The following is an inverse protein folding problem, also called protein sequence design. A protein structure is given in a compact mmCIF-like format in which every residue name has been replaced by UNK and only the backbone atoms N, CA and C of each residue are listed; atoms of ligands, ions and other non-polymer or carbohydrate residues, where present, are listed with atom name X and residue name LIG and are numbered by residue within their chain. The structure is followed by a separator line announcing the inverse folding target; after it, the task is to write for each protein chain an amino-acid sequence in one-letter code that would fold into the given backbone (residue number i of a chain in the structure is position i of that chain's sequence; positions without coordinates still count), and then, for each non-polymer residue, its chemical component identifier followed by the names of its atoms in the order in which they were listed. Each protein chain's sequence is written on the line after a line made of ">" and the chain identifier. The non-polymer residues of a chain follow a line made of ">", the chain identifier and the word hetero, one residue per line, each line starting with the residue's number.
data_IF_817237665771
#
_entry.id   IF_817237665771
#
_cell.length_a   1.000
_cell.length_b   1.000
_cell.length_c   1.000
_cell.angle_alpha   90.00
_cell.angle_beta   90.00
_cell.angle_gamma   90.00
#
_symmetry.space_group_name_H-M   'P 1'
#
loop_
_entity.id
_entity.type
_entity.pdbx_description
1 polymer ?
#
# COMPACT_ATOMS: atom_id res chain seq x y z
N UNK A 1 -20.64 23.68 -3.59
CA UNK A 1 -19.64 22.37 -3.47
C UNK A 1 -19.11 22.17 -1.87
N UNK A 2 -18.96 20.94 -1.78
CA UNK A 2 -18.24 21.10 -0.22
C UNK A 2 -16.90 20.92 -0.85
N UNK A 3 -15.94 21.36 -0.65
CA UNK A 3 -14.02 21.02 -0.69
C UNK A 3 -13.86 19.80 -0.58
N UNK A 4 -13.16 19.15 -1.53
CA UNK A 4 -12.70 18.08 -1.19
C UNK A 4 -11.62 17.38 -0.80
N UNK A 5 -10.73 17.51 0.28
CA UNK A 5 -9.39 17.63 0.77
C UNK A 5 -8.91 16.07 0.76
N UNK A 6 -7.54 16.10 -0.20
CA UNK A 6 -6.85 14.56 -0.02
C UNK A 6 -5.19 15.01 0.70
N UNK A 7 -5.21 14.54 1.34
CA UNK A 7 -3.68 14.36 2.01
C UNK A 7 -2.83 12.88 1.41
N UNK A 8 -1.46 13.21 1.07
CA UNK A 8 -0.60 12.97 0.53
C UNK A 8 0.59 12.30 1.79
N UNK A 9 0.47 11.16 2.36
CA UNK A 9 1.13 10.77 3.33
C UNK A 9 2.46 10.56 2.75
N UNK A 10 3.69 10.73 3.13
CA UNK A 10 5.14 10.65 3.12
C UNK A 10 5.60 9.82 4.23
N UNK A 11 6.26 8.32 4.01
CA UNK A 11 6.73 7.76 5.59
C UNK A 11 8.51 7.08 4.93
N UNK A 12 9.20 7.28 6.13
CA UNK A 12 10.71 6.83 5.77
C UNK A 12 10.13 5.00 6.56
N UNK A 13 9.91 4.11 5.74
CA UNK A 13 9.22 2.87 6.05
C UNK A 13 10.64 2.11 6.17
N UNK A 14 10.75 0.79 7.05
CA UNK A 14 11.82 0.03 7.25
C UNK A 14 11.48 -1.31 7.38
N UNK A 15 12.32 -1.94 7.67
CA UNK A 15 12.14 -3.87 7.59
C UNK A 15 11.18 -4.11 9.12
N UNK A 16 10.95 -3.27 9.67
CA UNK A 16 9.59 -3.55 10.99
C UNK A 16 8.66 -2.77 10.62
N UNK A 17 7.51 -3.74 10.39
CA UNK A 17 5.94 -3.47 10.30
C UNK A 17 5.27 -2.91 11.35
N UNK A 18 5.58 -3.04 12.29
CA UNK A 18 4.68 -2.54 13.68
C UNK A 18 5.60 -1.08 13.63
N UNK A 19 6.77 -0.67 13.19
CA UNK A 19 6.74 1.03 13.69
C UNK A 19 6.48 1.37 12.39
N UNK A 20 6.29 0.70 11.34
CA UNK A 20 5.67 1.47 9.94
C UNK A 20 3.91 1.53 10.36
N UNK A 21 3.53 0.53 10.73
CA UNK A 21 1.95 0.60 11.19
C UNK A 21 1.92 2.03 12.07
N UNK A 22 2.34 1.92 12.93
CA UNK A 22 2.51 3.38 14.45
C UNK A 22 2.74 4.37 13.28
N UNK A 23 3.74 4.57 12.74
CA UNK A 23 4.05 6.02 11.99
C UNK A 23 3.05 6.47 10.69
N UNK A 24 2.24 5.30 10.43
CA UNK A 24 1.10 5.35 9.23
C UNK A 24 -0.20 5.72 10.13
N UNK A 25 -0.32 5.23 11.34
CA UNK A 25 -1.15 5.92 11.87
C UNK A 25 -1.29 7.01 12.57
N UNK A 26 -0.34 7.78 12.93
CA UNK A 26 -0.17 8.92 13.28
C UNK A 26 -0.24 10.26 11.99
N UNK A 27 0.25 9.59 11.03
CA UNK A 27 0.17 10.53 9.64
C UNK A 27 -1.79 10.61 9.11
N UNK A 28 -2.14 9.29 9.31
CA UNK A 28 -3.55 9.02 8.94
C UNK A 28 -4.28 9.62 10.15
N UNK A 29 -3.76 9.93 11.50
CA UNK A 29 -4.91 10.31 12.44
C UNK A 29 -4.32 11.75 12.14
N UNK A 30 -3.40 12.44 11.95
CA UNK A 30 -2.83 14.11 11.81
C UNK A 30 -4.05 14.69 10.15
N UNK A 31 -3.92 13.80 9.74
CA UNK A 31 -4.51 14.07 8.20
C UNK A 31 -6.00 13.72 8.45
N UNK A 32 -6.97 13.29 9.18
CA UNK A 32 -8.22 13.12 9.21
C UNK A 32 -8.69 14.20 10.64
N UNK A 33 -7.86 14.86 11.59
CA UNK A 33 -7.79 15.86 11.88
C UNK A 33 -7.67 17.16 11.36
N UNK A 34 -6.91 17.32 10.17
CA UNK A 34 -7.71 18.42 9.51
C UNK A 34 -8.54 18.49 8.36
N UNK A 35 -9.12 17.59 8.65
CA UNK A 35 -10.50 17.73 7.49
C UNK A 35 -10.10 16.85 6.06
N UNK A 36 -9.24 15.97 6.14
CA UNK A 36 -8.88 15.15 5.14
C UNK A 36 -10.46 14.56 4.86
N UNK A 37 -10.35 14.38 3.18
CA UNK A 37 -11.38 13.45 3.10
C UNK A 37 -10.99 11.94 2.78
N UNK A 38 -9.84 11.81 1.66
CA UNK A 38 -8.80 10.85 1.42
C UNK A 38 -7.67 10.95 1.75
N UNK A 39 -7.45 10.03 2.39
CA UNK A 39 -5.83 9.71 2.86
C UNK A 39 -5.10 8.81 2.05
N UNK A 40 -3.78 9.35 0.93
CA UNK A 40 -2.86 8.35 0.57
C UNK A 40 -1.91 7.90 1.36
N UNK A 41 -1.46 6.53 1.33
CA UNK A 41 -0.55 5.96 2.09
C UNK A 41 0.81 5.58 0.74
N UNK A 42 2.17 5.81 1.14
CA UNK A 42 3.21 5.60 0.01
C UNK A 42 3.38 4.47 -0.26
N UNK A 43 3.50 3.76 -1.47
CA UNK A 43 4.40 2.20 -1.74
C UNK A 43 5.11 1.66 -0.49
N UNK A 44 5.16 0.46 -0.30
CA UNK A 44 5.81 0.13 0.71
C UNK A 44 5.98 0.45 1.99
N UNK A 45 4.67 0.67 2.55
CA UNK A 45 4.14 1.68 3.66
C UNK A 45 4.18 1.32 4.66
N UNK A 46 4.30 -0.48 4.66
CA UNK A 46 3.84 -1.54 5.55
C UNK A 46 5.22 -2.00 5.97
N UNK A 47 5.99 -2.28 4.91
CA UNK A 47 7.52 -3.15 4.69
C UNK A 47 8.26 -2.35 3.95
N UNK A 48 9.19 -2.19 4.45
CA UNK A 48 10.54 -2.18 3.05
C UNK A 48 12.14 -2.08 3.61
N UNK A 49 12.45 -3.66 2.97
CA UNK A 49 13.82 -4.56 3.40
C UNK A 49 13.93 -5.34 2.48
N UNK A 50 14.76 -6.79 2.92
CA UNK A 50 15.40 -7.51 1.77
C UNK A 50 14.33 -8.03 0.72
N UNK A 51 14.19 -8.48 -0.44
CA UNK A 51 13.08 -9.08 -0.96
C UNK A 51 12.76 -10.64 -0.43
N UNK A 52 13.92 -11.38 0.18
CA UNK A 52 13.63 -12.58 0.55
C UNK A 52 12.50 -12.52 1.56
N UNK A 53 13.23 -11.86 2.71
CA UNK A 53 11.96 -11.25 3.83
C UNK A 53 10.74 -11.63 3.76
N UNK A 54 10.52 -9.90 2.75
CA UNK A 54 9.30 -9.50 1.89
C UNK A 54 8.36 -11.31 1.21
N UNK A 55 9.27 -11.66 0.39
CA UNK A 55 8.34 -12.80 0.02
C UNK A 55 8.25 -13.86 1.35
N UNK A 56 8.99 -14.16 2.44
CA UNK A 56 8.56 -14.88 3.20
C UNK A 56 7.48 -14.39 3.82
N UNK A 57 7.46 -12.98 5.03
CA UNK A 57 6.40 -12.28 5.03
C UNK A 57 5.34 -12.08 4.36
N UNK A 58 4.96 -12.16 3.07
CA UNK A 58 3.65 -11.86 2.08
C UNK A 58 2.23 -11.88 2.50
N UNK A 59 1.97 -13.66 3.02
CA UNK A 59 1.10 -13.68 3.52
C UNK A 59 0.41 -13.31 4.72
N UNK A 60 1.45 -12.94 5.76
CA UNK A 60 0.95 -11.97 6.62
C UNK A 60 1.23 -10.52 6.56
N UNK A 61 1.64 -9.72 5.66
CA UNK A 61 2.05 -8.63 5.74
C UNK A 61 0.60 -8.15 4.84
N UNK A 62 -0.15 -8.95 3.97
CA UNK A 62 -1.55 -9.08 2.84
C UNK A 62 -2.74 -8.77 3.89
N UNK A 63 -2.49 -10.00 5.38
CA UNK A 63 -3.32 -10.16 6.19
C UNK A 63 -3.33 -8.71 6.89
N UNK A 64 -2.18 -8.17 7.51
CA UNK A 64 -1.72 -7.48 8.26
C UNK A 64 -2.21 -6.52 7.84
N UNK A 65 -1.88 -5.32 6.35
CA UNK A 65 -1.91 -4.39 5.65
C UNK A 65 -3.70 -4.33 5.17
N UNK A 66 -4.21 -5.76 5.13
CA UNK A 66 -5.87 -4.99 4.52
C UNK A 66 -6.58 -5.06 5.64
N UNK A 67 -6.83 -5.16 7.13
CA UNK A 67 -6.80 -5.03 8.40
C UNK A 67 -6.73 -3.83 9.43
N UNK A 68 -5.26 -3.18 8.93
CA UNK A 68 -4.90 -2.18 9.05
C UNK A 68 -5.91 -1.08 8.31
N UNK A 69 -5.75 -0.94 7.21
CA UNK A 69 -6.75 -0.46 6.66
C UNK A 69 -7.83 0.39 6.63
N UNK A 70 -8.72 -1.41 6.81
CA UNK A 70 -9.86 -1.36 7.13
C UNK A 70 -10.37 -0.40 8.82
N UNK A 71 -9.48 -1.14 9.79
CA UNK A 71 -9.54 -0.25 10.85
C UNK A 71 -9.25 1.38 10.83
N UNK A 72 -8.38 2.08 10.30
CA UNK A 72 -7.78 2.97 10.33
C UNK A 72 -8.42 3.99 9.78
N UNK A 73 -9.86 3.12 8.25
CA UNK A 73 -10.77 3.93 7.69
C UNK A 73 -11.39 4.38 8.34
N UNK A 74 -12.24 3.17 9.18
CA UNK A 74 -13.93 2.88 10.22
C UNK A 74 -13.27 3.95 11.57
N UNK A 75 -11.82 3.77 12.02
CA UNK A 75 -11.50 4.86 13.38
C UNK A 75 -11.56 6.35 12.93
N UNK A 76 -10.89 6.33 11.73
CA UNK A 76 -11.04 7.83 11.41
C UNK A 76 -12.26 8.50 10.63
N UNK A 77 -12.96 7.59 10.15
CA UNK A 77 -13.93 8.14 9.22
C UNK A 77 -13.30 8.85 7.85
N UNK A 78 -11.94 8.22 7.05
CA UNK A 78 -11.13 8.82 6.19
C UNK A 78 -11.34 7.84 5.38
N UNK A 79 -11.93 8.12 3.43
CA UNK A 79 -11.24 6.96 3.14
C UNK A 79 -9.94 5.88 2.64
N UNK A 80 -9.36 5.32 2.84
CA UNK A 80 -7.86 5.15 2.40
C UNK A 80 -7.33 4.33 1.21
N UNK A 81 -6.30 5.17 0.81
CA UNK A 81 -5.85 4.48 -0.47
C UNK A 81 -4.24 3.41 0.27
N UNK A 82 -4.23 2.60 0.41
CA UNK A 82 -3.13 1.74 0.99
C UNK A 82 -2.48 1.65 0.00
N UNK A 83 -1.30 2.40 -0.65
CA UNK A 83 -0.37 2.37 -1.26
C UNK A 83 0.46 0.78 -1.38
N UNK A 84 1.33 0.15 -2.17
CA UNK A 84 1.73 -0.84 -2.82
C UNK A 84 1.97 -1.72 -1.39
N UNK A 85 1.69 -2.97 -1.29
CA UNK A 85 1.96 -3.98 -0.19
C UNK A 85 2.12 -5.00 -0.82
N UNK A 86 3.20 -6.24 0.13
CA UNK A 86 3.22 -7.28 -0.74
C UNK A 86 1.83 -8.14 -0.63
N UNK A 87 1.61 -8.77 -1.46
CA UNK A 87 0.89 -10.18 -1.27
C UNK A 87 1.44 -11.04 -2.24
N UNK A 88 0.78 -12.48 -1.68
CA UNK A 88 1.53 -13.82 -2.37
C UNK A 88 0.78 -13.91 -3.66
N UNK A 89 2.02 -14.42 -4.78
CA UNK A 89 1.33 -14.19 -6.04
C UNK A 89 0.87 -15.82 -6.09
N UNK A 90 0.17 -16.67 -6.77
CA UNK A 90 -0.28 -18.21 -7.24
C UNK A 90 0.63 -19.06 -7.30
N UNK A 91 1.94 -18.46 -7.81
CA UNK A 91 3.26 -19.68 -8.12
C UNK A 91 4.12 -20.00 -6.73
N UNK A 92 3.92 -18.92 -5.88
CA UNK A 92 4.88 -19.08 -4.74
C UNK A 92 5.72 -18.56 -4.46
N UNK A 93 6.36 -18.22 -5.21
CA UNK A 93 7.72 -17.74 -5.18
C UNK A 93 7.72 -16.23 -6.59
N UNK A 94 6.88 -15.77 -6.50
CA UNK A 94 6.96 -14.44 -6.58
C UNK A 94 5.98 -13.35 -5.48
N UNK A 95 6.28 -12.58 -5.29
CA UNK A 95 4.88 -11.03 -4.86
C UNK A 95 4.37 -10.42 -5.55
N UNK A 96 2.76 -10.03 -5.46
CA UNK A 96 2.25 -8.79 -6.32
C UNK A 96 2.18 -7.82 -5.10
N UNK A 97 2.50 -6.67 -6.14
CA UNK A 97 2.83 -5.19 -5.62
C UNK A 97 1.01 -4.60 -5.25
N UNK A 98 0.54 -4.83 -4.01
CA UNK A 98 -1.19 -4.36 -4.08
C UNK A 98 -1.65 -3.14 -3.44
N UNK A 99 -2.31 -2.34 -4.27
CA UNK A 99 -3.03 -1.44 -3.45
C UNK A 99 -4.11 -1.21 -3.46
N UNK A 100 -4.59 -0.72 -2.02
CA UNK A 100 -6.36 -1.19 -1.51
C UNK A 100 -6.69 0.12 -1.18
N UNK A 101 -8.33 0.23 -2.07
CA UNK A 101 -8.96 1.44 -1.68
C UNK A 101 -10.07 0.87 -0.50
N UNK A 102 -9.81 1.62 0.51
CA UNK A 102 -10.98 1.51 1.36
C UNK A 102 -11.87 2.80 1.90
N UNK A 103 -13.16 2.60 2.06
CA UNK A 103 -14.32 2.93 2.44
C UNK A 103 -14.10 3.92 4.06
N UNK A 104 -14.52 4.99 4.35
CA UNK A 104 -15.31 5.34 5.28
C UNK A 104 -15.43 4.03 6.45
N UNK A 105 -16.61 3.69 6.17
CA UNK A 105 -17.52 2.18 6.32
C UNK A 105 -16.38 1.08 6.62
N UNK A 106 -15.12 1.15 6.22
CA UNK A 106 -14.42 -0.08 5.94
C UNK A 106 -14.61 -1.08 5.00
N UNK A 107 -15.26 -0.79 4.26
CA UNK A 107 -15.58 -1.89 2.53
C UNK A 107 -14.61 -1.69 1.80
N UNK A 108 -13.82 -2.95 1.14
CA UNK A 108 -13.18 -2.53 0.09
C UNK A 108 -13.79 -2.07 -1.29
N UNK A 109 -13.41 -0.84 -1.76
CA UNK A 109 -13.68 -0.29 -2.65
C UNK A 109 -12.77 -0.74 -3.86
N UNK A 110 -11.65 -0.74 -3.62
CA UNK A 110 -11.18 -1.47 -4.94
C UNK A 110 -9.94 -1.73 -4.68
N UNK A 111 -9.50 -2.53 -5.41
CA UNK A 111 -7.74 -3.00 -5.42
C UNK A 111 -7.22 -3.58 -6.76
N UNK A 112 -5.80 -3.22 -7.10
CA UNK A 112 -5.29 -2.87 -7.95
C UNK A 112 -3.58 -3.57 -7.55
N UNK A 113 -3.25 -4.13 -8.62
CA UNK A 113 -2.19 -5.22 -8.34
C UNK A 113 -1.25 -4.49 -9.70
N UNK A 114 0.24 -4.01 -8.99
CA UNK A 114 1.06 -3.28 -9.79
C UNK A 114 1.23 -3.82 -10.78
N UNK A 115 1.40 -3.48 -12.13
CA UNK A 115 1.57 -4.34 -13.53
C UNK A 115 2.88 -3.85 -14.48
N UNK A 116 3.80 -3.02 -13.76
CA UNK A 116 4.60 -2.34 -14.32
C UNK A 116 5.96 -2.38 -13.09
N UNK A 117 6.43 -3.72 -13.07
CA UNK A 117 7.80 -3.38 -12.27
C UNK A 117 9.07 -2.92 -12.57
N UNK A 118 9.65 -2.25 -11.63
CA UNK A 118 10.66 -1.42 -11.23
C UNK A 118 12.26 -2.29 -11.89
N UNK A 119 12.22 -2.24 -13.24
CA UNK A 119 13.26 -2.74 -13.40
C UNK A 119 14.39 -1.61 -14.19
N UNK A 120 15.80 -1.38 -13.43
CA UNK A 120 16.62 -0.54 -13.91
C UNK A 120 17.87 -1.15 -13.97
N UNK A 121 19.03 -0.35 -14.94
CA UNK A 121 20.21 -0.64 -14.81
C UNK A 121 20.36 1.03 -14.47
N UNK A 122 21.61 0.80 -13.13
CA UNK A 122 22.03 1.86 -12.68
C UNK A 122 23.61 1.85 -13.59
N UNK A 123 24.05 3.78 -12.93
CA UNK A 123 25.26 3.63 -14.24
C UNK A 123 26.66 3.39 -13.16
N UNK A 124 26.61 2.47 -12.20
CA UNK A 124 27.41 1.84 -11.20
C UNK A 124 27.28 0.17 -11.82
N UNK A 125 26.51 -0.37 -12.62
CA UNK A 125 26.69 -1.43 -13.21
C UNK A 125 25.88 -2.50 -12.64
N UNK A 126 25.30 -2.02 -11.22
CA UNK A 126 24.36 -2.84 -10.31
C UNK A 126 22.56 -2.70 -11.16
N UNK A 127 22.49 -3.70 -11.45
CA UNK A 127 21.07 -3.77 -11.87
C UNK A 127 20.29 -3.85 -10.48
N UNK A 128 19.11 -3.07 -10.55
CA UNK A 128 17.88 -3.41 -9.79
C UNK A 128 16.79 -3.81 -10.75
N UNK A 129 16.04 -5.13 -9.87
CA UNK A 129 15.13 -5.52 -11.00
C UNK A 129 14.08 -6.38 -10.06
N UNK A 130 13.01 -5.31 -9.68
CA UNK A 130 12.15 -5.83 -8.99
C UNK A 130 11.07 -7.17 -9.45
N UNK A 131 11.43 -7.14 -10.63
CA UNK A 131 10.90 -8.39 -11.35
C UNK A 131 11.55 -9.79 -10.84
N UNK A 132 12.45 -10.07 -10.26
CA UNK A 132 13.02 -10.94 -9.64
C UNK A 132 12.16 -11.52 -8.60
N UNK A 133 11.64 -11.06 -8.13
CA UNK A 133 10.79 -11.17 -6.84
C UNK A 133 9.50 -11.09 -7.10
N UNK A 134 9.03 -10.08 -7.80
CA UNK A 134 7.43 -9.22 -8.16
C UNK A 134 6.93 -10.24 -9.22
N UNK A 135 5.68 -10.41 -8.82
CA UNK A 135 5.06 -11.12 -10.16
C UNK A 135 4.18 -9.52 -11.18
N UNK A 136 3.76 -10.14 -11.88
CA UNK A 136 3.03 -9.19 -12.82
C UNK A 136 1.44 -9.41 -12.87
N UNK A 137 0.74 -8.64 -12.73
CA UNK A 137 -0.56 -8.65 -12.95
C UNK A 137 -0.90 -8.27 -14.25
N UNK A 138 -2.36 -8.45 -14.44
CA UNK A 138 -3.22 -8.40 -16.17
C UNK A 138 -3.57 -6.60 -15.99
N UNK A 139 -3.41 -6.31 -17.46
CA UNK A 139 -3.36 -4.79 -16.89
C UNK A 139 -4.66 -4.64 -17.48
N UNK A 140 -5.04 -3.50 -16.33
CA UNK A 140 -6.40 -2.85 -16.34
C UNK A 140 -6.48 -1.41 -15.57
N UNK A 141 -7.49 -0.92 -15.58
CA UNK A 141 -8.17 0.77 -14.82
C UNK A 141 -8.99 -0.38 -14.24
N UNK A 142 -8.55 0.64 -12.94
CA UNK A 142 -9.61 0.30 -11.22
C UNK A 142 -9.98 1.97 -11.28
N UNK A 143 -11.71 2.17 -11.53
CA UNK A 143 -12.68 2.81 -11.43
C UNK A 143 -13.48 2.96 -10.60
N UNK A 144 -13.35 4.14 -9.21
CA UNK A 144 -14.39 4.36 -8.15
C UNK A 144 -15.33 5.19 -8.07
N UNK A 145 -16.41 5.13 -8.00
CA UNK A 145 -17.50 6.07 -7.42
C UNK A 145 -17.97 6.01 -6.35
N UNK A 146 -16.92 7.11 -5.54
CA UNK A 146 -17.23 7.66 -4.49
C UNK A 146 -18.35 8.14 -3.73
N UNK A 147 -19.49 8.44 -4.38
CA UNK A 147 -20.97 8.77 -4.46
C UNK A 147 -22.05 7.93 -3.73
#
# INVERSE_FOLDING_TARGET
>A
MSDFLAAAVQLTSTSDPESNFTAAEEQIELAARRGADLVGLPENFAFMGEDSTRLALASTLADQCSRFLVTMARRYQVVILGGGFPVPHGDGSHTLNRAELVGRDGQLLARYDKIHLFDVDLPDGIPYRESTTGGRSRPGVTVVDSR
#
